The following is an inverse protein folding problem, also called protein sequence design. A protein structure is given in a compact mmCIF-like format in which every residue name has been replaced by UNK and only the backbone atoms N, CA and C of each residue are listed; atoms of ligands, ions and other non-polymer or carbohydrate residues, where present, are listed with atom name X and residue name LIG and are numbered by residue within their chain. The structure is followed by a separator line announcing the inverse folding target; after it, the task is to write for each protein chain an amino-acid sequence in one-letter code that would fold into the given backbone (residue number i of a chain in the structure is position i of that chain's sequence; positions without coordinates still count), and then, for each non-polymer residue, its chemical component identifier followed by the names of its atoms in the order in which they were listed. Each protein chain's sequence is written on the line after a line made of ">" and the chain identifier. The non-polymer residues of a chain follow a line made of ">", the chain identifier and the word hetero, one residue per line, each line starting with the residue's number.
data_IF_998407279826
#
_entry.id   IF_998407279826
#
_cell.length_a   1.000
_cell.length_b   1.000
_cell.length_c   1.000
_cell.angle_alpha   90.00
_cell.angle_beta   90.00
_cell.angle_gamma   90.00
#
_symmetry.space_group_name_H-M   'P 1'
#
loop_
_entity.id
_entity.type
_entity.pdbx_description
1 polymer ?
#
# COMPACT_ATOMS: atom_id res chain seq x y z
N UNK A 1 12.76 -11.53 -63.02
CA UNK A 1 11.90 -11.29 -64.20
C UNK A 1 10.21 -10.99 -63.76
N UNK A 2 9.65 -9.94 -63.76
CA UNK A 2 8.20 -9.96 -63.31
C UNK A 2 6.99 -9.93 -64.52
N UNK A 3 6.29 -9.88 -63.32
CA UNK A 3 4.45 -9.94 -64.34
C UNK A 3 3.89 -10.28 -62.97
N UNK A 4 3.89 -9.39 -62.07
CA UNK A 4 2.37 -7.98 -63.17
C UNK A 4 1.35 -9.33 -63.27
N UNK A 5 0.14 -8.98 -62.05
CA UNK A 5 -1.15 -9.17 -62.31
C UNK A 5 -2.37 -8.60 -60.87
N UNK A 6 -3.14 -7.44 -61.64
CA UNK A 6 -4.10 -6.07 -61.05
C UNK A 6 -5.40 -6.75 -61.58
N UNK A 7 -6.25 -6.45 -59.99
CA UNK A 7 -7.90 -6.29 -60.58
C UNK A 7 -8.77 -5.84 -59.01
N UNK A 8 -8.81 -4.31 -58.35
CA UNK A 8 -9.92 -3.88 -59.40
C UNK A 8 -11.17 -4.61 -59.25
N UNK A 9 -12.09 -4.39 -58.35
CA UNK A 9 -12.92 -3.38 -58.00
C UNK A 9 -13.86 -3.95 -57.07
N UNK A 10 -14.47 -3.01 -56.06
CA UNK A 10 -16.05 -1.89 -56.74
C UNK A 10 -16.34 -1.40 -55.35
N UNK A 11 -17.15 -0.35 -55.85
CA UNK A 11 -17.92 0.11 -54.69
C UNK A 11 -19.04 0.63 -54.53
N UNK A 12 -20.04 0.24 -53.87
CA UNK A 12 -21.52 0.37 -53.26
C UNK A 12 -21.67 1.70 -52.62
N UNK A 13 -22.21 2.75 -52.96
CA UNK A 13 -22.63 3.86 -52.27
C UNK A 13 -24.46 3.47 -52.14
N UNK A 14 -24.81 3.59 -51.02
CA UNK A 14 -25.99 4.21 -50.86
C UNK A 14 -26.17 5.47 -49.69
N UNK A 15 -27.18 6.05 -50.23
CA UNK A 15 -26.96 7.35 -50.02
C UNK A 15 -28.89 7.90 -49.42
N UNK A 16 -29.07 8.91 -48.69
CA UNK A 16 -30.36 9.60 -48.42
C UNK A 16 -31.35 9.21 -47.61
N UNK A 17 -31.88 10.04 -46.64
CA UNK A 17 -33.17 9.86 -46.29
C UNK A 17 -33.86 10.71 -45.14
N UNK A 18 -33.73 12.00 -44.86
CA UNK A 18 -35.18 12.75 -44.22
C UNK A 18 -35.35 12.84 -42.79
N UNK A 19 -34.71 14.13 -42.05
CA UNK A 19 -35.38 14.92 -41.53
C UNK A 19 -37.00 14.52 -40.84
N UNK A 20 -37.66 14.51 -39.49
CA UNK A 20 -38.71 16.03 -39.35
C UNK A 20 -38.75 15.95 -37.47
N UNK A 21 -38.90 17.05 -37.17
CA UNK A 21 -39.79 17.71 -35.85
C UNK A 21 -40.00 16.70 -35.13
N UNK A 22 -39.71 17.07 -33.84
CA UNK A 22 -40.10 18.20 -33.05
C UNK A 22 -40.93 17.78 -31.90
N UNK A 23 -41.41 18.24 -30.74
CA UNK A 23 -41.75 17.86 -29.78
C UNK A 23 -41.54 18.26 -28.29
N UNK A 24 -41.76 19.70 -27.60
CA UNK A 24 -41.78 20.10 -26.39
C UNK A 24 -42.83 19.27 -25.43
N UNK A 25 -42.38 18.38 -24.19
CA UNK A 25 -43.23 17.67 -23.41
C UNK A 25 -42.90 18.00 -22.17
N UNK A 26 -43.58 18.80 -21.44
CA UNK A 26 -42.81 19.24 -20.10
C UNK A 26 -43.70 18.32 -19.14
N UNK A 27 -43.23 17.18 -18.76
CA UNK A 27 -43.88 16.07 -17.57
C UNK A 27 -43.00 16.57 -15.89
N UNK A 28 -44.10 17.21 -15.15
CA UNK A 28 -44.06 17.09 -13.26
C UNK A 28 -43.53 15.85 -13.06
N UNK A 29 -42.82 16.26 -12.26
CA UNK A 29 -41.78 15.62 -11.24
C UNK A 29 -42.60 15.85 -10.04
N UNK A 30 -43.48 14.98 -9.49
CA UNK A 30 -43.84 15.01 -8.26
C UNK A 30 -42.77 15.05 -6.76
N UNK A 31 -42.78 15.79 -6.09
CA UNK A 31 -41.76 15.76 -5.05
C UNK A 31 -42.93 14.81 -4.19
N UNK A 32 -42.30 13.32 -3.69
CA UNK A 32 -42.08 12.95 -2.36
C UNK A 32 -40.60 12.80 -1.78
N UNK A 33 -40.82 13.96 -0.47
CA UNK A 33 -40.02 13.98 0.33
C UNK A 33 -40.33 13.22 1.44
N UNK A 34 -39.23 12.35 1.57
CA UNK A 34 -38.96 11.19 2.64
C UNK A 34 -38.71 12.13 4.06
N UNK A 35 -39.57 12.13 5.04
CA UNK A 35 -39.51 12.48 6.34
C UNK A 35 -38.58 11.80 7.01
N UNK A 36 -37.36 11.96 6.48
CA UNK A 36 -35.91 11.19 7.10
C UNK A 36 -35.18 12.50 7.37
N UNK A 37 -34.90 13.49 6.87
CA UNK A 37 -34.20 14.83 6.44
C UNK A 37 -34.78 15.92 7.59
N UNK A 38 -35.48 15.64 8.30
CA UNK A 38 -36.28 16.86 9.24
C UNK A 38 -35.71 16.74 10.60
N UNK A 39 -35.06 15.70 10.80
CA UNK A 39 -34.62 15.71 11.91
C UNK A 39 -32.81 15.54 12.70
N UNK A 40 -31.81 15.75 11.25
CA UNK A 40 -30.76 16.65 11.37
C UNK A 40 -30.26 17.66 11.42
N UNK A 41 -31.74 18.68 11.28
CA UNK A 41 -31.46 20.13 11.65
C UNK A 41 -31.36 20.70 12.55
N UNK A 42 -31.55 19.94 14.07
CA UNK A 42 -31.46 20.79 15.71
C UNK A 42 -30.65 20.07 16.12
N UNK A 43 -29.62 19.55 15.83
CA UNK A 43 -28.46 19.93 17.06
C UNK A 43 -27.33 21.22 16.51
N UNK A 44 -27.10 21.63 17.82
CA UNK A 44 -25.93 22.78 17.81
C UNK A 44 -24.55 22.26 16.67
N UNK A 45 -25.13 23.31 15.92
CA UNK A 45 -22.93 23.20 15.07
C UNK A 45 -22.28 23.11 15.73
N UNK A 46 -22.13 23.49 16.84
CA UNK A 46 -20.84 23.06 17.89
C UNK A 46 -20.61 21.43 18.04
N UNK A 47 -21.82 20.89 17.95
CA UNK A 47 -21.45 19.29 18.68
C UNK A 47 -21.16 18.44 17.07
N UNK A 48 -21.16 18.97 15.90
CA UNK A 48 -21.27 18.22 14.48
C UNK A 48 -19.94 17.95 14.05
N UNK A 49 -19.02 19.57 14.48
CA UNK A 49 -17.42 19.89 14.27
C UNK A 49 -16.85 18.88 15.07
N UNK A 50 -17.15 18.36 16.51
CA UNK A 50 -16.11 18.27 17.43
C UNK A 50 -16.52 16.28 16.94
N UNK A 51 -17.49 16.00 16.65
CA UNK A 51 -17.82 14.57 16.02
C UNK A 51 -16.61 13.89 14.42
N UNK A 52 -16.87 15.05 14.03
CA UNK A 52 -15.48 14.67 12.71
C UNK A 52 -14.17 14.73 13.66
N UNK A 53 -13.26 16.02 13.70
CA UNK A 53 -11.80 15.99 14.20
C UNK A 53 -11.52 14.66 15.51
N UNK A 54 -12.60 14.23 16.57
CA UNK A 54 -12.31 13.31 17.16
C UNK A 54 -12.32 11.95 17.25
N UNK A 55 -13.43 11.50 16.15
CA UNK A 55 -13.28 10.15 15.14
C UNK A 55 -11.76 9.80 14.18
N UNK A 56 -11.37 11.22 13.57
CA UNK A 56 -9.91 11.13 12.80
C UNK A 56 -8.84 10.99 13.65
N UNK A 57 -8.87 11.60 15.19
CA UNK A 57 -7.72 11.41 16.25
C UNK A 57 -7.60 10.13 16.93
N UNK A 58 -9.05 9.60 16.85
CA UNK A 58 -9.15 8.03 17.38
C UNK A 58 -8.86 7.55 16.34
N UNK A 59 -9.23 7.33 15.32
CA UNK A 59 -8.44 6.09 14.30
C UNK A 59 -7.42 6.84 13.74
N UNK A 60 -6.85 7.79 13.81
CA UNK A 60 -5.37 8.00 13.90
C UNK A 60 -4.30 7.08 14.71
N UNK A 61 -4.99 7.59 16.25
CA UNK A 61 -4.32 6.79 17.34
C UNK A 61 -4.35 5.33 17.18
N UNK A 62 -5.60 4.70 16.62
CA UNK A 62 -5.59 3.03 15.87
C UNK A 62 -4.48 2.88 15.28
N UNK A 63 -4.47 3.27 14.25
CA UNK A 63 -2.96 3.16 13.16
C UNK A 63 -2.23 2.98 13.78
N UNK A 64 -1.91 4.25 14.44
CA UNK A 64 -0.65 4.64 15.03
C UNK A 64 -0.16 3.07 16.21
N UNK A 65 -0.79 2.65 16.83
CA UNK A 65 -0.93 1.50 17.85
C UNK A 65 -0.89 0.26 16.79
N UNK A 66 -1.47 0.17 15.64
CA UNK A 66 -1.28 -0.88 14.60
C UNK A 66 0.42 -0.99 14.43
N UNK A 67 0.63 -0.03 13.92
CA UNK A 67 2.35 0.49 13.52
C UNK A 67 3.24 0.11 14.18
N UNK A 68 3.04 0.60 15.79
CA UNK A 68 3.64 0.05 17.15
C UNK A 68 3.83 -1.39 17.35
N UNK A 69 3.11 -1.78 17.41
CA UNK A 69 3.07 -3.02 17.58
C UNK A 69 3.61 -3.89 16.31
N UNK A 70 3.31 -3.75 15.31
CA UNK A 70 4.17 -4.29 13.98
C UNK A 70 5.66 -4.36 14.20
N UNK A 71 5.74 -3.11 14.44
CA UNK A 71 7.23 -2.47 13.92
C UNK A 71 8.39 -3.42 15.23
N UNK A 72 7.36 -3.18 16.36
CA UNK A 72 7.72 -4.22 17.71
C UNK A 72 8.00 -5.43 17.12
N UNK A 73 7.32 -5.99 16.63
CA UNK A 73 7.25 -7.70 16.90
C UNK A 73 7.97 -8.09 15.41
N UNK A 74 8.41 -7.52 14.81
CA UNK A 74 9.47 -7.06 13.15
C UNK A 74 11.23 -6.66 14.16
N UNK A 75 10.83 -5.60 14.77
CA UNK A 75 12.32 -5.63 15.48
C UNK A 75 12.73 -6.83 16.26
N UNK A 76 11.76 -7.83 16.85
CA UNK A 76 11.89 -8.08 17.94
C UNK A 76 12.78 -10.07 17.25
N UNK A 77 11.90 -9.74 16.04
CA UNK A 77 12.18 -11.17 15.31
C UNK A 77 13.58 -11.17 14.72
N UNK A 78 14.18 -9.84 14.55
CA UNK A 78 15.75 -9.27 13.97
C UNK A 78 16.76 -9.59 15.05
N UNK A 79 16.17 -9.38 16.65
CA UNK A 79 17.17 -9.40 17.56
C UNK A 79 17.04 -10.80 18.22
N UNK A 80 16.48 -11.55 17.91
CA UNK A 80 16.20 -13.23 18.15
C UNK A 80 17.43 -13.95 16.98
N UNK A 81 17.29 -13.20 15.74
CA UNK A 81 18.74 -14.47 14.46
C UNK A 81 19.64 -14.19 14.57
N UNK A 82 20.23 -12.51 15.44
CA UNK A 82 21.42 -12.42 15.81
C UNK A 82 22.18 -13.18 16.70
N UNK A 83 21.03 -13.83 17.82
CA UNK A 83 21.84 -14.33 18.95
C UNK A 83 21.85 -15.73 19.13
N UNK A 84 21.75 -16.16 17.79
CA UNK A 84 21.25 -17.78 17.51
C UNK A 84 22.57 -18.78 17.00
N UNK A 85 24.10 -18.03 16.93
CA UNK A 85 24.90 -18.49 15.94
C UNK A 85 26.04 -18.07 16.37
N UNK A 86 26.45 -18.30 18.37
CA UNK A 86 27.81 -18.57 19.09
C UNK A 86 27.62 -19.07 20.10
N UNK A 87 26.83 -20.37 19.68
CA UNK A 87 27.48 -21.56 21.06
C UNK A 87 27.72 -22.84 19.84
N UNK A 88 28.75 -23.16 19.33
CA UNK A 88 29.76 -24.41 19.08
C UNK A 88 31.14 -23.83 18.76
N UNK A 89 31.38 -24.14 19.53
CA UNK A 89 32.77 -24.64 19.73
C UNK A 89 34.19 -23.71 20.75
N UNK A 90 34.14 -24.07 21.64
CA UNK A 90 35.76 -23.81 22.19
C UNK A 90 35.71 -24.57 23.63
N UNK A 91 36.06 -25.55 24.07
CA UNK A 91 36.41 -26.15 25.29
C UNK A 91 38.24 -25.83 25.22
N UNK A 92 38.17 -25.18 26.11
CA UNK A 92 39.73 -25.77 27.25
C UNK A 92 41.45 -24.92 26.09
N UNK A 93 42.12 -24.47 26.80
CA UNK A 93 43.29 -24.57 27.67
C UNK A 93 43.64 -23.30 28.73
N UNK A 94 44.31 -23.14 29.84
CA UNK A 94 44.57 -22.34 30.65
C UNK A 94 45.66 -21.52 30.83
N UNK A 95 45.78 -20.61 31.77
CA UNK A 95 46.47 -19.74 32.12
C UNK A 95 47.19 -18.47 31.00
N UNK A 96 47.36 -17.52 31.46
CA UNK A 96 48.61 -16.58 32.98
C UNK A 96 47.58 -15.57 32.71
N UNK A 97 47.84 -14.98 34.23
CA UNK A 97 47.00 -13.10 34.40
C UNK A 97 48.46 -12.50 34.16
N UNK A 98 47.88 -11.32 33.66
CA UNK A 98 48.49 -9.82 34.13
C UNK A 98 47.44 -8.54 34.35
N UNK A 99 47.46 -7.83 34.72
CA UNK A 99 46.27 -6.81 35.25
C UNK A 99 46.68 -5.92 34.16
N UNK A 100 46.33 -5.46 33.62
CA UNK A 100 46.20 -3.56 32.87
C UNK A 100 45.04 -3.23 33.03
N UNK A 101 44.30 -2.34 33.90
CA UNK A 101 43.69 -1.48 33.71
C UNK A 101 43.21 -0.49 32.90
N UNK A 102 42.05 -0.34 31.98
CA UNK A 102 41.25 0.41 31.31
C UNK A 102 39.58 0.35 31.63
N UNK A 103 39.06 0.79 31.96
CA UNK A 103 37.63 1.04 32.33
C UNK A 103 37.03 0.88 30.75
N UNK A 104 36.24 -0.02 30.27
CA UNK A 104 35.63 0.33 29.01
C UNK A 104 33.91 0.77 29.86
N UNK A 105 33.76 2.39 29.63
CA UNK A 105 32.45 2.83 29.71
C UNK A 105 31.76 2.25 28.56
N UNK A 106 30.93 2.30 29.34
CA UNK A 106 29.95 1.13 28.25
C UNK A 106 29.45 2.26 27.24
N UNK A 107 29.74 2.08 26.06
CA UNK A 107 29.31 3.55 25.20
C UNK A 107 28.01 2.73 25.27
N UNK A 108 26.85 3.94 24.96
CA UNK A 108 25.96 3.83 24.81
C UNK A 108 25.31 3.26 23.61
N UNK A 109 24.83 1.76 23.26
CA UNK A 109 24.04 1.61 22.26
C UNK A 109 22.89 2.32 21.89
N UNK A 110 23.63 3.17 20.22
CA UNK A 110 22.49 3.99 20.12
C UNK A 110 21.27 3.16 20.52
N UNK A 111 19.96 4.12 21.08
CA UNK A 111 18.88 3.51 20.99
C UNK A 111 18.40 2.55 19.63
N UNK A 112 18.24 0.83 19.90
CA UNK A 112 17.84 0.57 18.96
C UNK A 112 16.86 0.65 18.90
N UNK A 113 15.34 1.19 19.20
CA UNK A 113 14.33 1.80 18.99
C UNK A 113 14.01 2.68 18.11
N UNK A 114 14.90 3.70 17.88
CA UNK A 114 15.14 4.79 16.97
C UNK A 114 14.76 4.32 15.44
N UNK A 115 15.62 3.10 14.66
CA UNK A 115 15.89 2.69 13.38
C UNK A 115 15.62 1.56 13.00
N UNK A 116 14.80 1.76 11.59
CA UNK A 116 13.97 0.59 10.95
C UNK A 116 14.85 0.24 10.02
N UNK A 117 15.30 -1.43 9.69
CA UNK A 117 15.88 -1.94 8.55
C UNK A 117 15.25 -1.02 7.24
N UNK A 118 15.56 -0.94 6.23
CA UNK A 118 15.24 -0.40 5.19
C UNK A 118 14.82 -1.64 4.44
N UNK A 119 15.20 -2.73 4.26
CA UNK A 119 14.27 -4.09 3.43
C UNK A 119 13.45 -4.81 4.21
N UNK A 120 12.83 -4.03 5.36
CA UNK A 120 11.85 -4.55 5.85
C UNK A 120 10.65 -3.39 5.79
N UNK A 121 10.90 -2.14 5.28
CA UNK A 121 10.07 -1.36 4.91
C UNK A 121 8.65 -1.62 4.18
N UNK A 122 9.04 -2.70 3.28
CA UNK A 122 8.09 -3.35 2.56
C UNK A 122 7.01 -4.41 3.26
N UNK A 123 7.96 -5.13 3.75
CA UNK A 123 7.02 -6.07 4.88
C UNK A 123 6.18 -5.35 5.78
N UNK A 124 6.69 -4.61 6.66
CA UNK A 124 5.91 -3.56 7.50
C UNK A 124 4.59 -2.96 6.53
N UNK A 125 5.00 -2.28 5.41
CA UNK A 125 3.32 -1.86 5.16
C UNK A 125 2.39 -2.94 4.55
N UNK A 126 3.12 -3.33 3.46
CA UNK A 126 2.20 -4.95 3.25
C UNK A 126 1.21 -5.59 4.47
N UNK A 127 1.73 -5.86 5.62
CA UNK A 127 1.23 -6.41 7.35
C UNK A 127 0.05 -5.06 7.74
N UNK A 128 0.75 -3.55 7.45
CA UNK A 128 -0.84 -2.60 8.10
C UNK A 128 -1.69 -2.58 6.67
N UNK A 129 -1.23 -3.54 6.01
CA UNK A 129 -2.72 -3.76 4.57
C UNK A 129 -2.49 -2.69 3.45
N UNK A 130 -1.34 -2.47 3.54
CA UNK A 130 -1.20 -1.65 2.36
C UNK A 130 -0.64 -1.79 0.97
N UNK A 131 -1.11 -1.98 0.00
CA UNK A 131 -0.99 -2.74 -1.42
C UNK A 131 0.22 -1.86 -1.98
N UNK A 132 1.54 -1.85 -1.78
CA UNK A 132 2.73 -1.15 -2.36
C UNK A 132 3.63 -2.29 -3.30
N UNK A 133 3.89 -1.82 -4.08
CA UNK A 133 4.84 -2.21 -4.97
C UNK A 133 6.23 -1.51 -4.21
N UNK A 134 7.28 -2.02 -5.29
CA UNK A 134 8.60 -2.10 -4.82
C UNK A 134 9.32 -1.13 -5.33
N UNK A 135 9.00 -0.09 -6.08
CA UNK A 135 8.97 1.07 -6.32
C UNK A 135 8.13 1.81 -5.60
N UNK A 136 7.22 2.16 -4.97
CA UNK A 136 6.12 2.39 -3.77
C UNK A 136 7.61 2.53 -2.63
N UNK A 137 7.72 0.76 -2.27
CA UNK A 137 8.60 1.12 -1.41
C UNK A 137 9.90 2.21 -1.49
N UNK A 138 10.59 1.86 -2.49
CA UNK A 138 11.65 1.96 -2.83
C UNK A 138 11.68 4.36 -2.27
N UNK A 139 10.32 4.48 -3.43
CA UNK A 139 9.54 5.36 -2.87
C UNK A 139 9.41 6.58 -1.28
N UNK A 140 8.66 5.10 -0.44
CA UNK A 140 8.81 5.38 0.81
C UNK A 140 10.06 5.65 1.65
N UNK A 141 11.00 4.81 1.31
CA UNK A 141 12.57 4.70 2.04
C UNK A 141 13.11 6.33 1.32
N UNK A 142 13.01 6.38 0.19
CA UNK A 142 13.79 7.90 -0.16
C UNK A 142 12.97 9.20 0.42
N UNK A 143 11.29 9.34 0.87
CA UNK A 143 11.45 9.92 1.74
C UNK A 143 11.51 10.41 2.98
N UNK A 144 11.66 9.29 3.62
CA UNK A 144 12.09 8.86 4.92
C UNK A 144 13.53 8.74 5.12
N UNK A 145 14.93 8.95 4.64
CA UNK A 145 15.94 8.90 4.44
C UNK A 145 16.77 10.16 4.73
N UNK A 146 17.88 10.77 5.16
CA UNK A 146 17.92 11.77 5.31
C UNK A 146 18.66 12.14 4.21
N UNK A 147 18.81 13.52 3.34
CA UNK A 147 20.59 13.47 2.50
C UNK A 147 21.80 13.03 2.43
N UNK A 148 22.12 11.78 1.73
CA UNK A 148 23.32 10.86 1.92
C UNK A 148 23.29 9.71 1.32
N UNK A 149 24.33 8.75 1.76
CA UNK A 149 24.35 7.55 1.19
C UNK A 149 23.59 6.79 2.34
N UNK A 150 22.54 5.88 1.45
CA UNK A 150 21.69 5.33 2.23
C UNK A 150 22.20 4.19 3.53
N UNK A 151 21.71 4.40 4.34
CA UNK A 151 22.29 3.95 5.81
C UNK A 151 22.12 2.28 5.98
N UNK A 152 21.20 2.30 4.92
CA UNK A 152 20.12 0.77 4.95
C UNK A 152 19.10 0.91 6.01
N UNK A 153 19.22 2.13 7.11
CA UNK A 153 18.25 2.01 7.82
C UNK A 153 17.57 3.20 8.20
N UNK A 154 15.69 3.42 8.51
CA UNK A 154 14.99 4.48 7.76
C UNK A 154 14.38 4.94 9.74
N UNK A 155 14.50 6.33 10.10
CA UNK A 155 14.05 6.59 11.19
C UNK A 155 12.65 6.21 11.51
N UNK A 156 12.41 5.28 12.41
CA UNK A 156 10.83 4.96 12.84
C UNK A 156 9.89 5.79 13.51
N UNK A 157 10.44 6.75 13.77
CA UNK A 157 9.56 7.84 13.63
C UNK A 157 8.77 8.40 12.41
N UNK A 158 9.92 8.88 11.70
CA UNK A 158 9.50 9.40 10.13
C UNK A 158 8.88 8.52 9.13
N UNK A 159 8.87 7.05 9.15
CA UNK A 159 8.62 5.76 8.46
C UNK A 159 7.10 6.08 9.34
N UNK A 160 6.98 5.75 10.78
CA UNK A 160 5.21 5.69 11.29
C UNK A 160 5.14 6.79 10.60
N UNK A 161 4.53 8.12 10.62
CA UNK A 161 4.14 9.50 9.50
C UNK A 161 3.67 8.90 8.56
N UNK A 162 4.33 8.55 7.60
CA UNK A 162 4.31 8.24 5.81
C UNK A 162 3.36 7.12 6.24
N UNK A 163 3.39 5.80 6.63
CA UNK A 163 2.74 4.62 6.89
C UNK A 163 1.24 4.84 7.61
N UNK A 164 1.60 5.59 8.79
CA UNK A 164 -0.38 5.70 8.90
C UNK A 164 -1.08 6.96 8.20
N UNK A 165 -0.05 8.11 7.42
CA UNK A 165 -0.85 8.40 6.86
C UNK A 165 -1.89 8.27 5.65
N UNK A 166 -0.35 7.23 4.87
CA UNK A 166 -1.11 6.13 3.71
C UNK A 166 -2.52 5.02 4.50
N UNK A 167 -2.21 4.53 5.50
CA UNK A 167 -3.39 3.98 6.05
C UNK A 167 -4.53 4.55 6.42
N UNK A 168 -4.76 6.42 6.43
CA UNK A 168 -5.55 7.38 6.78
C UNK A 168 -6.19 7.36 5.22
N UNK A 169 -5.17 8.08 4.42
CA UNK A 169 -5.64 8.62 2.93
C UNK A 169 -5.82 7.49 2.18
N UNK A 170 -5.24 6.48 2.13
CA UNK A 170 -5.18 5.77 0.88
C UNK A 170 -4.03 6.18 0.08
N UNK A 171 -3.28 6.87 0.13
CA UNK A 171 -1.87 7.41 -0.47
C UNK A 171 -0.71 7.46 0.29
N UNK A 172 0.20 6.89 -0.15
CA UNK A 172 1.76 7.30 -0.08
C UNK A 172 2.33 8.86 -0.63
N UNK A 173 2.56 9.72 0.41
CA UNK A 173 2.63 11.10 0.26
C UNK A 173 1.61 11.97 -0.43
N UNK A 174 0.54 11.61 0.13
CA UNK A 174 -1.04 12.81 -0.13
C UNK A 174 -0.78 14.28 0.51
N UNK A 175 -1.35 14.75 -0.15
CA UNK A 175 -1.76 16.03 0.26
C UNK A 175 -1.45 16.54 2.24
N UNK A 176 -1.95 15.54 2.63
CA UNK A 176 -2.10 15.95 4.48
C UNK A 176 -0.58 15.67 5.00
N UNK A 177 0.56 14.65 4.11
CA UNK A 177 1.91 14.72 4.62
C UNK A 177 2.35 16.19 4.08
N UNK A 178 2.04 16.87 3.10
CA UNK A 178 2.50 17.97 2.57
C UNK A 178 1.75 19.18 4.00
N UNK A 179 0.82 19.10 4.24
CA UNK A 179 0.14 19.97 4.97
C UNK A 179 1.07 20.22 6.32
N UNK A 180 1.45 18.65 6.78
CA UNK A 180 2.15 18.54 8.22
C UNK A 180 2.94 18.75 7.99
N UNK A 181 4.11 18.92 6.51
CA UNK A 181 5.54 19.47 6.72
C UNK A 181 5.54 21.31 6.74
N UNK A 182 4.19 22.11 5.35
CA UNK A 182 3.82 23.13 5.50
C UNK A 182 4.02 23.79 6.33
N UNK A 183 2.94 23.29 7.48
CA UNK A 183 2.30 23.88 8.44
C UNK A 183 2.88 24.07 10.17
N UNK A 184 4.63 23.18 9.82
CA UNK A 184 4.97 23.42 11.28
C UNK A 184 4.17 22.66 12.05
N UNK A 185 3.13 21.99 12.39
CA UNK A 185 2.39 21.92 13.03
C UNK A 185 3.13 20.96 13.95
N UNK A 186 2.83 21.39 15.04
CA UNK A 186 3.35 20.89 16.49
C UNK A 186 3.13 19.57 16.86
N UNK A 187 2.52 18.37 16.68
CA UNK A 187 2.01 17.41 16.80
C UNK A 187 3.17 16.39 15.93
N UNK A 188 4.22 15.79 16.87
CA UNK A 188 3.73 15.04 18.01
C UNK A 188 5.30 15.83 18.95
N UNK A 189 5.37 16.33 19.57
CA UNK A 189 6.38 16.40 21.04
C UNK A 189 6.45 15.36 21.50
N UNK A 190 7.37 14.40 21.15
CA UNK A 190 7.93 13.09 22.50
C UNK A 190 7.74 14.48 23.57
N UNK A 191 7.97 13.74 24.63
CA UNK A 191 8.23 14.54 25.99
C UNK A 191 9.90 14.52 26.83
N UNK A 192 10.47 13.48 25.32
CA UNK A 192 12.20 13.52 25.24
C UNK A 192 12.60 14.87 24.45
N UNK A 193 14.05 15.09 24.61
CA UNK A 193 14.19 16.63 24.26
C UNK A 193 15.29 16.53 22.50
N UNK A 194 14.67 15.34 22.25
CA UNK A 194 14.78 15.61 20.52
C UNK A 194 13.76 16.01 19.60
N UNK A 195 14.07 16.85 18.60
CA UNK A 195 13.09 17.62 18.25
C UNK A 195 12.15 16.60 17.61
N UNK A 196 11.23 17.56 17.01
CA UNK A 196 10.23 17.29 15.24
C UNK A 196 11.28 16.46 14.62
N UNK A 197 10.77 15.06 14.46
CA UNK A 197 11.00 14.31 13.33
C UNK A 197 10.11 14.78 11.68
N UNK A 198 10.79 16.12 11.58
CA UNK A 198 10.02 16.41 10.30
C UNK A 198 10.83 15.39 9.23
N UNK A 199 9.96 15.14 8.30
CA UNK A 199 9.97 14.89 6.70
C UNK A 199 10.82 16.50 5.90
N UNK A 200 11.76 15.68 4.47
CA UNK A 200 12.01 17.09 4.37
C UNK A 200 11.14 17.61 3.21
N UNK A 201 10.44 18.88 3.34
CA UNK A 201 9.75 19.33 2.90
C UNK A 201 9.78 19.42 1.10
N UNK A 202 10.97 19.91 0.70
CA UNK A 202 11.22 19.58 -0.85
C UNK A 202 11.12 18.46 -1.15
N UNK A 203 11.67 17.54 -0.73
CA UNK A 203 10.94 16.12 -1.04
C UNK A 203 9.49 15.55 -1.68
N UNK A 204 8.71 16.12 -0.32
CA UNK A 204 7.03 15.87 -0.41
C UNK A 204 6.56 16.33 -1.28
N UNK A 205 7.43 17.50 -1.84
CA UNK A 205 6.92 18.59 -3.11
C UNK A 205 7.23 17.97 -4.54
N UNK A 206 8.17 17.30 -4.30
CA UNK A 206 8.47 16.69 -5.70
C UNK A 206 8.38 14.97 -5.54
N UNK A 207 7.57 14.44 -4.69
CA UNK A 207 6.76 13.57 -4.55
C UNK A 207 5.71 13.08 -5.27
N UNK A 208 5.34 12.10 -6.31
CA UNK A 208 4.21 11.84 -6.83
C UNK A 208 3.20 11.26 -6.07
N UNK A 209 2.24 11.07 -5.67
CA UNK A 209 1.45 10.72 -4.59
C UNK A 209 0.64 9.57 -5.56
N UNK A 210 1.28 8.72 -4.67
CA UNK A 210 0.77 7.11 -5.18
C UNK A 210 -0.31 6.32 -4.23
N UNK A 211 -1.37 5.49 -4.94
CA UNK A 211 -2.64 5.12 -4.26
C UNK A 211 -1.62 3.39 -3.84
N UNK A 212 -2.17 3.30 -2.70
CA UNK A 212 -2.05 2.17 -1.74
C UNK A 212 -2.74 1.33 -1.37
N UNK A 213 -4.07 2.03 -1.48
CA UNK A 213 -5.31 1.28 -1.34
C UNK A 213 -5.76 -0.27 -1.90
N UNK A 214 -6.31 -1.17 -0.94
CA UNK A 214 -6.55 -2.26 -1.34
C UNK A 214 -8.04 -2.64 -2.09
N UNK A 215 -7.77 -2.96 -3.39
CA UNK A 215 -9.06 -3.18 -4.31
C UNK A 215 -9.59 -3.93 -3.66
N UNK A 216 -11.02 -2.91 -3.87
CA UNK A 216 -12.92 -3.73 -3.29
C UNK A 216 -13.02 -4.88 -3.90
N UNK A 217 -13.37 -6.53 -3.40
CA UNK A 217 -13.93 -7.69 -4.09
C UNK A 217 -14.43 -7.10 -5.29
N UNK A 218 -15.01 -6.13 -5.61
CA UNK A 218 -15.79 -6.19 -7.19
C UNK A 218 -15.47 -5.47 -8.28
N UNK A 219 -14.36 -5.27 -7.84
CA UNK A 219 -13.37 -4.39 -8.79
C UNK A 219 -12.33 -5.74 -9.13
N UNK A 220 -11.80 -6.36 -8.45
CA UNK A 220 -11.23 -7.62 -8.30
C UNK A 220 -11.84 -8.55 -8.97
N UNK A 221 -13.10 -9.15 -8.43
CA UNK A 221 -13.79 -9.85 -9.56
C UNK A 221 -14.04 -9.34 -10.71
N UNK A 222 -14.17 -8.29 -11.28
CA UNK A 222 -14.37 -7.73 -12.42
C UNK A 222 -13.44 -7.88 -13.11
N UNK A 223 -12.18 -7.47 -12.72
CA UNK A 223 -10.90 -7.58 -13.60
C UNK A 223 -10.25 -9.33 -13.87
N UNK A 224 -10.98 -10.10 -12.85
CA UNK A 224 -10.52 -11.19 -13.09
C UNK A 224 -11.81 -12.32 -13.96
N UNK A 225 -12.95 -11.63 -14.06
CA UNK A 225 -14.16 -12.19 -14.92
C UNK A 225 -13.60 -11.26 -16.37
N UNK A 226 -12.83 -10.54 -16.50
CA UNK A 226 -12.53 -10.06 -18.06
C UNK A 226 -11.55 -11.15 -18.64
N UNK A 227 -10.65 -11.33 -17.46
CA UNK A 227 -9.30 -12.86 -17.97
C UNK A 227 -10.50 -14.25 -18.49
N UNK A 228 -11.72 -14.07 -18.38
CA UNK A 228 -12.51 -15.16 -18.53
C UNK A 228 -13.52 -15.05 -19.41
N UNK A 229 -13.08 -15.02 -20.46
CA UNK A 229 -13.49 -14.61 -21.57
C UNK A 229 -15.06 -15.50 -21.98
N UNK A 230 -14.51 -16.82 -21.66
CA UNK A 230 -15.89 -17.82 -21.83
C UNK A 230 -16.85 -17.72 -20.65
N UNK A 231 -16.92 -16.87 -19.42
CA UNK A 231 -17.66 -16.97 -18.52
C UNK A 231 -17.99 -18.32 -17.94
N UNK A 232 -16.98 -19.29 -17.19
CA UNK A 232 -17.11 -20.13 -17.05
C UNK A 232 -16.79 -20.16 -15.43
N UNK A 233 -17.05 -18.88 -14.98
CA UNK A 233 -16.95 -19.03 -13.05
C UNK A 233 -15.41 -19.76 -12.41
N UNK A 234 -14.51 -20.02 -13.72
CA UNK A 234 -12.79 -20.11 -12.74
C UNK A 234 -12.29 -19.91 -13.93
N UNK A 235 -10.86 -19.71 -13.70
CA UNK A 235 -9.50 -19.48 -14.62
C UNK A 235 -8.65 -20.49 -14.62
N UNK A 236 -8.29 -20.80 -15.67
CA UNK A 236 -7.27 -22.08 -16.39
C UNK A 236 -5.97 -21.19 -16.40
N UNK A 237 -4.91 -22.62 -15.69
CA UNK A 237 -3.39 -22.14 -15.73
C UNK A 237 -3.04 -21.25 -16.66
N UNK A 238 -3.11 -21.20 -17.90
CA UNK A 238 -2.37 -20.73 -19.30
C UNK A 238 -3.29 -19.74 -19.52
N UNK A 239 -4.35 -19.33 -19.10
CA UNK A 239 -5.06 -17.60 -18.88
C UNK A 239 -4.51 -17.06 -18.15
N UNK A 240 -4.12 -17.18 -16.68
CA UNK A 240 -3.81 -16.87 -15.38
C UNK A 240 -2.55 -16.73 -15.79
N UNK A 241 -1.37 -17.30 -16.26
CA UNK A 241 0.07 -17.03 -16.58
C UNK A 241 0.25 -16.57 -18.14
N UNK A 242 -0.74 -16.19 -18.95
CA UNK A 242 -0.96 -15.59 -20.32
C UNK A 242 -0.90 -14.11 -19.41
N UNK A 243 -2.24 -13.43 -18.67
CA UNK A 243 -2.57 -12.82 -17.64
C UNK A 243 -1.39 -11.89 -16.94
N UNK A 244 -0.45 -12.77 -16.29
CA UNK A 244 0.16 -11.80 -15.23
C UNK A 244 1.63 -12.17 -15.55
N UNK A 245 2.17 -12.49 -16.81
CA UNK A 245 3.24 -12.22 -17.30
C UNK A 245 3.47 -11.53 -18.60
N UNK A 246 1.87 -10.74 -19.07
CA UNK A 246 2.02 -10.13 -19.97
C UNK A 246 1.83 -8.58 -20.22
N UNK A 247 1.65 -7.68 -18.14
CA UNK A 247 1.31 -6.66 -17.99
C UNK A 247 2.33 -5.99 -18.13
N UNK A 248 2.18 -4.85 -17.54
CA UNK A 248 3.53 -3.98 -17.18
C UNK A 248 4.18 -3.98 -16.51
N UNK A 249 3.69 -4.82 -15.10
CA UNK A 249 4.53 -5.79 -13.99
C UNK A 249 3.96 -7.16 -14.48
N UNK A 250 4.75 -7.90 -14.52
CA UNK A 250 5.00 -9.17 -14.86
C UNK A 250 5.11 -9.92 -13.66
N UNK A 251 4.92 -11.09 -13.08
CA UNK A 251 5.57 -12.03 -12.17
C UNK A 251 6.33 -13.07 -13.14
N UNK A 252 6.92 -13.20 -12.17
CA UNK A 252 7.93 -14.58 -12.88
C UNK A 252 7.20 -15.66 -12.90
N UNK A 253 7.65 -17.04 -13.43
CA UNK A 253 6.84 -18.27 -13.79
C UNK A 253 7.27 -18.68 -12.49
N UNK A 254 7.89 -18.88 -11.81
CA UNK A 254 7.71 -19.08 -10.24
C UNK A 254 6.78 -18.82 -9.19
N UNK A 255 6.62 -17.36 -9.75
CA UNK A 255 5.83 -16.71 -8.62
C UNK A 255 3.88 -16.88 -9.45
N UNK A 256 3.96 -17.16 -10.34
CA UNK A 256 3.00 -17.50 -11.16
C UNK A 256 2.48 -19.09 -10.56
N UNK A 257 3.51 -19.73 -10.73
CA UNK A 257 3.41 -21.14 -10.06
C UNK A 257 3.04 -21.04 -8.97
N UNK A 258 3.66 -20.62 -8.14
CA UNK A 258 2.94 -20.56 -6.64
C UNK A 258 1.63 -19.48 -6.10
N UNK A 259 1.08 -18.75 -7.01
CA UNK A 259 0.03 -18.36 -7.10
C UNK A 259 -1.11 -18.95 -7.66
N UNK A 260 -0.83 -19.73 -8.56
CA UNK A 260 -1.86 -21.04 -8.85
C UNK A 260 -1.65 -22.16 -7.71
N UNK A 261 -0.90 -22.03 -7.77
CA UNK A 261 -0.86 -23.40 -6.31
C UNK A 261 -1.24 -22.91 -5.21
N UNK A 262 -1.61 -22.13 -4.82
CA UNK A 262 -2.80 -21.20 -3.43
C UNK A 262 -4.19 -20.73 -4.18
N UNK A 263 -4.32 -20.56 -5.13
CA UNK A 263 -5.41 -20.45 -5.64
C UNK A 263 -6.33 -21.63 -6.59
N UNK A 264 -5.80 -22.68 -6.81
CA UNK A 264 -6.22 -23.55 -7.41
C UNK A 264 -7.01 -24.60 -6.03
N UNK A 265 -7.93 -24.81 -6.67
CA UNK A 265 -8.98 -25.84 -5.75
C UNK A 265 -8.39 -27.57 -5.93
N UNK A 266 -7.80 -28.24 -4.32
CA UNK A 266 -6.98 -29.50 -5.08
C UNK A 266 -8.35 -30.51 -5.27
N UNK A 267 -9.81 -30.66 -5.36
CA UNK A 267 -10.51 -31.38 -5.34
C UNK A 267 -11.01 -31.12 -6.94
N UNK A 268 -11.00 -30.15 -7.31
CA UNK A 268 -11.43 -29.93 -9.06
C UNK A 268 -10.25 -29.07 -9.67
N UNK A 269 -9.20 -28.86 -9.23
CA UNK A 269 -7.75 -28.11 -10.07
C UNK A 269 -7.90 -27.16 -11.30
N UNK A 270 -8.89 -26.72 -10.34
CA UNK A 270 -9.84 -25.58 -11.30
C UNK A 270 -9.27 -24.09 -10.10
N UNK A 271 -9.21 -22.47 -10.51
CA UNK A 271 -9.52 -21.64 -9.63
C UNK A 271 -10.60 -20.87 -9.76
N UNK A 272 -11.43 -20.50 -8.62
CA UNK A 272 -12.67 -19.93 -8.90
C UNK A 272 -12.33 -18.57 -8.43
N UNK A 273 -12.69 -17.69 -9.14
CA UNK A 273 -12.29 -16.31 -9.35
C UNK A 273 -13.15 -15.39 -7.87
N UNK A 274 -14.03 -15.84 -7.86
CA UNK A 274 -14.88 -15.30 -6.77
C UNK A 274 -14.20 -15.69 -5.53
N UNK A 275 -13.94 -16.62 -5.06
CA UNK A 275 -13.60 -17.19 -4.19
C UNK A 275 -11.97 -16.40 -3.81
N UNK A 276 -11.39 -16.31 -4.86
CA UNK A 276 -10.04 -15.47 -4.52
C UNK A 276 -10.34 -14.09 -4.80
N UNK A 277 -11.08 -13.54 -5.46
CA UNK A 277 -11.50 -12.17 -5.08
C UNK A 277 -11.95 -12.09 -3.71
N UNK A 278 -12.41 -12.44 -3.07
CA UNK A 278 -13.28 -12.88 -1.79
C UNK A 278 -11.70 -12.89 -0.88
N UNK A 279 -10.48 -13.35 -1.40
CA UNK A 279 -9.48 -13.67 -0.40
C UNK A 279 -8.54 -12.33 -0.87
N UNK A 280 -8.48 -12.41 -1.74
CA UNK A 280 -7.74 -10.77 -2.22
C UNK A 280 -8.08 -9.87 -1.55
N UNK A 281 -9.65 -9.31 -1.74
CA UNK A 281 -9.85 -8.07 -1.18
C UNK A 281 -9.86 -8.07 0.51
N UNK A 282 -9.90 -9.00 1.20
CA UNK A 282 -9.89 -9.43 2.57
C UNK A 282 -8.51 -9.88 3.66
N UNK A 283 -7.76 -10.51 2.98
CA UNK A 283 -6.42 -10.24 3.09
C UNK A 283 -5.40 -9.25 3.06
#
# INVERSE_FOLDING_TARGET
>A
MSVSAKTQSSAKSFKDGRTTTGGSSKGKIQKRSSVADAAAAALPESIAYLTGKQRSANRRAKCQKKFEELAQVIGTMNSTVLWGTEAAGRSSSAAVAAALDASPSPLSSPPTELWFPTLQVGYLARALGLNVTNQQVASIVELVEEDGPSTGFVDRRKLGYVLVDAMMTGTIGGPTLHEFSTEGCAAIRSASDDGPALLSAERLVSFAPSLCVREEETTLLRALKALDTEQKGYLEEAQLRSAMMSGDECLSAEEVDDMWMAMRDPGTNRAYYCDFAEILARE
#
